data_IF_230453162304
#
_entry.id   IF_230453162304
#
_cell.length_a   1.000
_cell.length_b   1.000
_cell.length_c   1.000
_cell.angle_alpha   90.00
_cell.angle_beta   90.00
_cell.angle_gamma   90.00
#
_symmetry.space_group_name_H-M   'P 1'
#
loop_
_entity.id
_entity.type
_entity.pdbx_description
1 polymer ?
#
# COMPACT_ATOMS: atom_id res chain seq x y z
N UNK A 1 9.46 6.52 15.18
CA UNK A 1 7.99 6.73 16.06
C UNK A 1 6.51 6.77 15.08
N UNK A 2 5.84 5.69 14.73
CA UNK A 2 4.33 5.99 14.18
C UNK A 2 3.93 7.60 15.15
N UNK A 3 3.41 8.24 13.96
CA UNK A 3 2.98 9.58 14.55
C UNK A 3 1.70 9.23 14.97
N UNK A 4 0.99 8.02 15.21
CA UNK A 4 -0.09 7.08 15.78
C UNK A 4 0.00 6.29 16.61
N UNK A 5 -0.24 5.83 17.81
CA UNK A 5 -0.16 4.45 18.57
C UNK A 5 -1.45 3.50 18.55
N UNK A 6 -0.42 2.28 17.13
CA UNK A 6 -0.75 1.43 16.75
C UNK A 6 -1.42 0.45 17.49
N UNK A 7 -1.06 0.46 19.05
CA UNK A 7 -1.77 -0.25 19.88
C UNK A 7 -3.13 0.03 20.32
N UNK A 8 -3.40 0.87 20.08
CA UNK A 8 -5.26 1.46 20.36
C UNK A 8 -5.81 1.15 19.19
N UNK A 9 -7.12 1.06 19.06
CA UNK A 9 -8.35 0.91 18.10
C UNK A 9 -8.36 2.10 17.48
N UNK A 10 -8.51 3.52 17.97
CA UNK A 10 -8.28 4.69 18.26
C UNK A 10 -7.06 5.37 16.61
N UNK A 11 -5.93 5.07 17.36
CA UNK A 11 -4.46 5.28 16.58
C UNK A 11 -4.77 4.33 15.25
N UNK A 12 -4.98 2.86 15.22
CA UNK A 12 -5.13 2.50 14.26
C UNK A 12 -6.22 2.95 13.64
N UNK A 13 -7.10 3.65 13.53
CA UNK A 13 -8.15 4.37 12.67
C UNK A 13 -7.48 5.72 12.31
N UNK A 14 -6.92 6.30 12.96
CA UNK A 14 -5.96 7.98 12.85
C UNK A 14 -5.37 6.81 11.50
N UNK A 15 -4.28 5.89 11.45
CA UNK A 15 -3.36 5.86 10.65
C UNK A 15 -4.26 5.44 9.66
N UNK A 16 -5.08 4.73 9.74
CA UNK A 16 -6.18 4.26 7.98
C UNK A 16 -6.70 5.58 7.46
N UNK A 17 -6.80 6.80 8.27
CA UNK A 17 -7.82 7.97 7.77
C UNK A 17 -6.79 8.66 7.30
N UNK A 18 -5.94 8.97 7.90
CA UNK A 18 -4.49 9.63 7.60
C UNK A 18 -3.35 8.90 6.22
N UNK A 19 -3.68 8.10 5.89
CA UNK A 19 -3.42 6.90 4.89
C UNK A 19 -4.09 7.40 3.47
N UNK A 20 -4.80 7.11 3.82
CA UNK A 20 -6.10 7.62 2.53
C UNK A 20 -6.44 8.98 2.25
N UNK A 21 -6.49 9.72 3.04
CA UNK A 21 -6.16 11.08 2.83
C UNK A 21 -5.03 11.84 2.92
N UNK A 22 -4.22 12.16 3.41
CA UNK A 22 -2.88 12.81 3.43
C UNK A 22 -1.53 12.06 2.45
N UNK A 23 -1.92 10.54 2.45
CA UNK A 23 -1.00 9.85 1.23
C UNK A 23 -1.64 9.74 -0.22
N UNK A 24 -2.63 10.43 0.27
CA UNK A 24 -3.62 10.66 -1.33
C UNK A 24 -4.26 9.17 -1.85
N UNK A 25 -4.27 8.23 -1.12
CA UNK A 25 -4.60 6.72 -0.89
C UNK A 25 -5.70 6.62 -2.06
N UNK A 26 -7.36 7.35 -1.68
CA UNK A 26 -8.29 6.98 -2.68
C UNK A 26 -7.71 6.91 -4.48
N UNK A 27 -6.54 7.98 -4.58
CA UNK A 27 -6.24 7.39 -5.95
C UNK A 27 -6.25 6.55 -6.46
N UNK A 28 -5.68 5.68 -5.87
CA UNK A 28 -4.67 4.12 -6.00
C UNK A 28 -6.14 3.17 -5.98
N UNK A 29 -7.17 3.40 -5.48
CA UNK A 29 -8.77 2.65 -5.63
C UNK A 29 -8.79 2.64 -7.20
N UNK A 30 -8.87 3.65 -8.01
CA UNK A 30 -9.13 3.79 -9.55
C UNK A 30 -7.83 3.48 -10.19
N UNK A 31 -6.54 4.06 -9.85
CA UNK A 31 -5.18 3.93 -10.24
C UNK A 31 -4.35 3.18 -9.61
N UNK A 32 -4.50 2.21 -10.08
CA UNK A 32 -3.31 0.96 -9.67
C UNK A 32 -2.04 0.89 -10.60
N UNK A 33 -1.76 1.65 -11.55
CA UNK A 33 -0.57 1.76 -12.22
C UNK A 33 0.17 0.30 -12.46
N UNK A 34 -1.04 -0.64 -12.71
CA UNK A 34 -0.32 -1.93 -12.96
C UNK A 34 0.23 -2.24 -14.31
N UNK A 35 1.30 -2.65 -14.07
CA UNK A 35 1.64 -3.05 -15.60
C UNK A 35 2.44 -4.52 -15.66
N UNK A 36 1.76 -5.01 -16.56
CA UNK A 36 2.93 -6.56 -16.62
C UNK A 36 4.24 -6.70 -17.76
N UNK A 37 5.00 -7.13 -16.57
CA UNK A 37 6.99 -6.98 -17.39
C UNK A 37 7.18 -8.85 -17.25
N UNK A 38 6.47 -9.25 -18.69
CA UNK A 38 6.69 -10.38 -19.41
C UNK A 38 5.49 -10.85 -18.34
N UNK A 39 5.23 -12.63 -18.46
CA UNK A 39 4.93 -13.34 -18.11
C UNK A 39 4.45 -13.73 -15.96
N UNK A 40 5.48 -13.09 -15.49
CA UNK A 40 5.65 -13.26 -14.28
C UNK A 40 5.72 -12.44 -13.08
N UNK A 41 5.84 -10.90 -13.53
CA UNK A 41 6.14 -9.80 -13.23
C UNK A 41 5.22 -8.47 -13.44
N UNK A 42 4.42 -7.85 -12.01
CA UNK A 42 3.58 -6.85 -12.32
C UNK A 42 4.41 -5.43 -11.66
N UNK A 43 4.61 -4.29 -12.22
CA UNK A 43 4.84 -3.49 -11.59
C UNK A 43 3.73 -2.59 -11.25
N UNK A 44 3.49 -2.06 -9.69
CA UNK A 44 2.03 -1.19 -9.71
C UNK A 44 2.56 -0.31 -8.72
N UNK A 45 1.86 0.99 -8.83
CA UNK A 45 2.29 1.69 -7.45
C UNK A 45 2.16 1.14 -6.40
N UNK A 46 2.45 1.72 -5.07
CA UNK A 46 2.54 1.94 -3.79
C UNK A 46 1.02 1.14 -2.93
N UNK A 47 0.90 -0.86 -3.25
CA UNK A 47 -0.59 -1.17 -3.34
C UNK A 47 -0.98 -1.10 -1.32
N UNK A 48 -2.09 -0.96 -1.39
CA UNK A 48 -2.88 -0.98 -0.58
C UNK A 48 -3.15 -2.60 0.35
N UNK A 49 -3.45 -2.35 1.52
CA UNK A 49 -3.69 -3.99 2.00
C UNK A 49 -4.26 -4.78 1.08
N UNK A 50 -5.72 -4.13 0.53
CA UNK A 50 -6.72 -5.00 0.11
C UNK A 50 -5.92 -4.86 -1.53
N UNK A 51 -5.44 -4.66 -1.98
CA UNK A 51 -4.85 -4.56 -3.39
C UNK A 51 -3.60 -6.09 -3.50
N UNK A 52 -2.85 -5.92 -2.16
CA UNK A 52 -2.20 -6.57 -1.68
C UNK A 52 -2.84 -8.49 -1.46
N UNK A 53 -3.90 -8.44 -1.29
CA UNK A 53 -4.80 -9.50 -0.71
C UNK A 53 -5.38 -9.61 -2.32
N UNK A 54 -5.77 -9.06 -3.14
CA UNK A 54 -6.46 -9.26 -4.35
C UNK A 54 -4.72 -9.98 -5.43
N UNK A 55 -3.72 -9.20 -5.26
CA UNK A 55 -2.62 -9.62 -5.86
C UNK A 55 -2.18 -11.32 -5.65
N UNK A 56 -2.26 -11.95 -4.26
CA UNK A 56 -2.40 -12.89 -3.79
C UNK A 56 -3.18 -14.03 -4.37
N UNK A 57 -4.59 -13.60 -4.18
CA UNK A 57 -5.22 -14.33 -4.72
C UNK A 57 -5.02 -14.47 -6.22
N UNK A 58 -4.31 -13.76 -6.94
CA UNK A 58 -3.99 -13.76 -8.31
C UNK A 58 -2.49 -14.63 -8.37
N UNK A 59 -2.29 -15.33 -7.48
CA UNK A 59 -0.76 -16.15 -7.28
C UNK A 59 0.51 -15.09 -7.26
N UNK A 60 0.01 -13.97 -7.07
CA UNK A 60 1.57 -13.07 -6.49
C UNK A 60 2.13 -13.57 -5.26
N UNK A 61 3.25 -14.02 -5.12
CA UNK A 61 3.60 -14.56 -4.06
C UNK A 61 4.81 -13.28 -3.35
N UNK A 62 5.35 -13.21 -4.26
CA UNK A 62 6.66 -12.03 -4.05
C UNK A 62 6.43 -10.49 -3.97
N UNK A 63 6.86 -9.76 -2.90
CA UNK A 63 6.46 -8.37 -3.19
C UNK A 63 8.21 -7.42 -2.84
N UNK A 64 8.47 -7.31 -3.70
CA UNK A 64 10.12 -6.19 -4.13
C UNK A 64 9.29 -4.83 -3.71
N UNK A 65 9.67 -4.03 -2.54
CA UNK A 65 9.72 -2.50 -2.25
C UNK A 65 10.94 -1.84 -2.69
N UNK A 66 11.35 -0.99 -3.42
CA UNK A 66 11.82 -0.48 -3.85
C UNK A 66 12.00 1.45 -3.68
N UNK A 67 11.33 1.31 -2.41
CA UNK A 67 10.91 2.85 -1.89
C UNK A 67 11.99 2.78 -0.57
N UNK A 68 12.67 1.90 -0.37
CA UNK A 68 13.29 1.90 1.06
C UNK A 68 12.67 1.76 2.11
N UNK A 69 13.26 1.49 3.42
CA UNK A 69 12.47 2.06 4.50
C UNK A 69 12.39 3.38 5.44
N UNK A 70 10.83 3.58 5.76
CA UNK A 70 11.15 4.98 6.12
C UNK A 70 9.68 4.93 7.03
N UNK A 71 9.64 5.99 7.92
CA UNK A 71 8.50 6.15 8.67
C UNK A 71 7.42 6.53 8.08
N UNK A 72 6.77 6.90 7.08
CA UNK A 72 6.36 7.78 6.42
C UNK A 72 5.48 6.87 5.03
N UNK A 73 4.09 7.13 4.73
CA UNK A 73 3.82 6.37 3.83
C UNK A 73 3.96 7.31 2.76
N UNK A 74 4.05 8.26 2.13
CA UNK A 74 4.34 9.36 1.23
C UNK A 74 5.79 9.73 1.10
N UNK A 75 5.93 10.64 0.15
CA UNK A 75 7.07 11.30 -0.02
C UNK A 75 7.70 12.43 0.70
#
# INVERSE_FOLDING_TARGET
>A
MSRFDLTTALGRFKTHWHYFWADHAFLRVAFSNAHWLGPDLVRTNQPSPRQLAGWRAKGIRTVINLRGERDEGYY
#
